data_IF_747734024583
#
_entry.id   IF_747734024583
#
_cell.length_a   1.000
_cell.length_b   1.000
_cell.length_c   1.000
_cell.angle_alpha   90.00
_cell.angle_beta   90.00
_cell.angle_gamma   90.00
#
_symmetry.space_group_name_H-M   'P 1'
#
loop_
_entity.id
_entity.type
_entity.pdbx_description
1 polymer ?
#
# COMPACT_ATOMS: atom_id res chain seq x y z
N UNK A 1 -1.92 -10.93 2.31
CA UNK A 1 -1.35 -11.75 3.48
C UNK A 1 -1.42 -11.18 5.16
N UNK A 2 -0.64 -10.43 5.18
CA UNK A 2 -0.23 -9.50 6.44
C UNK A 2 -1.17 -9.20 6.88
N UNK A 3 -2.22 -7.86 6.32
CA UNK A 3 -3.63 -7.33 6.74
C UNK A 3 -4.32 -8.31 7.16
N UNK A 4 -5.23 -9.36 6.19
CA UNK A 4 -6.41 -10.35 6.46
C UNK A 4 -5.57 -11.45 7.61
N UNK A 5 -4.25 -11.99 7.70
CA UNK A 5 -4.15 -13.22 7.96
C UNK A 5 -2.95 -12.86 9.53
N UNK A 6 -2.89 -11.50 9.86
CA UNK A 6 -1.90 -11.47 10.82
C UNK A 6 -1.81 -10.36 11.41
N UNK A 7 -2.13 -9.32 10.84
CA UNK A 7 -2.91 -7.95 11.50
C UNK A 7 -4.00 -7.86 11.88
N UNK A 8 -5.44 -8.05 10.82
CA UNK A 8 -6.91 -7.71 11.13
C UNK A 8 -6.99 -8.72 12.66
N UNK A 9 -6.85 -10.09 12.47
CA UNK A 9 -6.98 -11.04 13.45
C UNK A 9 -7.01 -10.54 14.92
N UNK A 10 -5.62 -10.57 14.68
CA UNK A 10 -5.13 -9.83 16.29
C UNK A 10 -5.59 -8.51 16.79
N UNK A 11 -5.99 -7.53 16.31
CA UNK A 11 -6.30 -6.10 16.52
C UNK A 11 -7.78 -6.32 16.59
N UNK A 12 -8.69 -7.25 16.13
CA UNK A 12 -9.87 -7.30 16.34
C UNK A 12 -10.19 -8.12 17.83
N UNK A 13 -9.49 -9.34 17.55
CA UNK A 13 -9.29 -10.14 18.89
C UNK A 13 -9.51 -8.96 20.03
N UNK A 14 -7.77 -8.53 20.37
CA UNK A 14 -7.56 -7.52 21.21
C UNK A 14 -8.65 -6.44 21.61
N UNK A 15 -9.70 -5.59 20.57
CA UNK A 15 -10.62 -4.73 20.81
C UNK A 15 -11.94 -5.95 21.79
N UNK A 16 -12.57 -6.86 21.26
CA UNK A 16 -13.39 -7.61 22.03
C UNK A 16 -12.95 -7.91 23.09
N UNK A 17 -11.47 -8.75 23.96
CA UNK A 17 -11.36 -8.77 24.95
C UNK A 17 -11.40 -7.17 25.58
N UNK A 18 -11.35 -6.22 25.14
CA UNK A 18 -11.44 -4.83 25.91
C UNK A 18 -12.72 -4.27 25.91
N UNK A 19 -13.81 -4.69 25.10
CA UNK A 19 -15.13 -4.52 25.06
C UNK A 19 -15.32 -3.30 23.98
N UNK A 20 -14.12 -3.28 23.39
CA UNK A 20 -14.35 -1.45 22.53
C UNK A 20 -15.02 -2.04 20.98
N UNK A 21 -15.24 -1.02 20.44
CA UNK A 21 -16.07 -1.01 18.87
C UNK A 21 -14.82 -1.60 18.14
N UNK A 22 -15.39 -2.36 16.91
CA UNK A 22 -14.32 -2.79 15.75
C UNK A 22 -13.13 -1.42 15.46
N UNK A 23 -11.77 -2.21 15.95
CA UNK A 23 -10.80 -1.14 15.14
C UNK A 23 -11.06 -0.72 13.54
N UNK A 24 -10.81 1.09 13.45
CA UNK A 24 -10.15 1.03 12.18
C UNK A 24 -8.79 0.46 11.91
N UNK A 25 -8.69 0.00 10.13
CA UNK A 25 -7.36 -0.35 9.79
C UNK A 25 -7.17 0.44 8.85
N UNK A 26 -6.18 1.44 8.95
CA UNK A 26 -5.40 2.27 8.23
C UNK A 26 -4.35 1.58 7.51
N UNK A 27 -3.93 0.77 6.09
CA UNK A 27 -3.10 0.38 5.46
C UNK A 27 -2.89 1.45 4.77
N UNK A 28 -1.78 1.52 4.51
CA UNK A 28 -0.61 2.32 3.94
C UNK A 28 0.56 1.38 2.70
N UNK A 29 0.48 2.46 1.57
CA UNK A 29 1.40 1.74 0.38
C UNK A 29 1.90 2.60 -0.28
N UNK A 30 2.80 2.99 -0.65
CA UNK A 30 3.75 3.36 -1.97
C UNK A 30 2.75 2.93 -3.10
N UNK A 31 1.98 4.62 -3.54
CA UNK A 31 1.73 4.62 -4.91
C UNK A 31 2.02 4.98 -6.12
N UNK A 32 2.10 4.90 -6.96
CA UNK A 32 2.50 5.55 -8.78
C UNK A 32 1.62 4.86 -9.88
N UNK A 33 0.80 5.34 -10.88
CA UNK A 33 0.41 5.33 -11.83
C UNK A 33 1.58 5.70 -12.89
N UNK A 34 1.54 4.20 -13.69
CA UNK A 34 3.02 4.66 -14.80
C UNK A 34 2.76 3.05 -15.63
N UNK A 35 3.18 3.51 -17.46
CA UNK A 35 3.07 2.57 -18.20
C UNK A 35 4.82 1.67 -18.18
N UNK A 36 5.37 2.26 -17.16
CA UNK A 36 6.68 1.83 -16.83
C UNK A 36 6.67 1.22 -15.07
N UNK A 37 6.14 0.28 -15.09
CA UNK A 37 6.46 -0.94 -13.46
C UNK A 37 7.65 -0.85 -13.22
N UNK A 38 8.73 -1.10 -14.44
CA UNK A 38 9.99 -1.64 -13.77
C UNK A 38 10.52 -0.45 -13.21
N UNK A 39 10.63 0.81 -14.15
CA UNK A 39 11.17 2.26 -13.37
C UNK A 39 10.38 2.76 -12.07
N UNK A 40 9.40 2.43 -11.97
CA UNK A 40 8.65 2.38 -10.92
C UNK A 40 8.91 1.73 -9.59
N UNK A 41 9.21 0.47 -9.72
CA UNK A 41 9.88 -0.64 -8.69
C UNK A 41 11.07 -0.25 -8.62
N UNK A 42 12.03 0.47 -9.29
CA UNK A 42 13.35 0.61 -8.98
C UNK A 42 13.40 2.10 -8.38
N UNK A 43 12.68 3.31 -8.55
CA UNK A 43 12.05 4.10 -7.44
C UNK A 43 11.51 3.84 -6.13
N UNK A 44 10.63 3.07 -6.21
CA UNK A 44 10.51 2.22 -4.85
C UNK A 44 11.47 2.31 -3.98
N UNK A 45 12.29 1.09 -4.87
CA UNK A 45 13.16 0.50 -3.84
C UNK A 45 14.57 1.66 -3.39
N UNK A 46 14.49 2.78 -4.38
CA UNK A 46 15.49 3.92 -3.99
C UNK A 46 15.50 5.06 -2.61
N UNK A 47 13.56 5.22 -3.09
CA UNK A 47 13.12 5.81 -1.70
C UNK A 47 12.74 4.85 -0.74
N UNK A 48 12.19 3.73 -0.47
CA UNK A 48 11.79 3.17 0.77
C UNK A 48 13.20 1.87 0.85
N UNK A 49 13.79 1.46 0.48
CA UNK A 49 14.85 0.18 0.58
C UNK A 49 15.05 0.34 2.03
N UNK A 50 15.26 1.77 2.74
CA UNK A 50 15.98 1.61 4.11
C UNK A 50 15.01 0.83 4.91
N UNK A 51 13.39 0.69 4.48
CA UNK A 51 12.97 -0.17 5.39
C UNK A 51 13.10 -1.19 5.71
N UNK A 52 13.53 -1.76 4.56
CA UNK A 52 14.78 -3.24 4.63
C UNK A 52 15.27 -3.96 6.19
N UNK A 53 15.64 -2.46 6.46
CA UNK A 53 16.49 -2.45 7.72
C UNK A 53 15.93 -2.63 9.11
N UNK A 54 14.37 -1.95 9.20
CA UNK A 54 13.49 -1.92 10.05
C UNK A 54 12.97 -3.47 10.85
N UNK A 55 13.32 -3.64 11.75
CA UNK A 55 12.41 -5.28 12.14
C UNK A 55 11.34 -5.45 12.15
N UNK A 56 10.92 -4.48 12.13
CA UNK A 56 9.04 -4.51 12.07
C UNK A 56 8.71 -4.79 11.17
N UNK A 57 8.94 -3.84 9.76
CA UNK A 57 8.91 -4.00 7.97
C UNK A 57 9.57 -4.98 7.85
N UNK A 58 10.94 -5.79 8.00
CA UNK A 58 11.12 -6.83 7.71
C UNK A 58 10.07 -7.88 8.14
N UNK A 59 9.43 -7.81 9.18
CA UNK A 59 8.67 -9.00 9.79
C UNK A 59 7.06 -9.19 8.91
N UNK A 60 7.09 -7.90 8.65
CA UNK A 60 6.05 -7.60 7.13
C UNK A 60 6.00 -8.54 6.31
N UNK A 61 7.47 -7.58 5.63
CA UNK A 61 7.68 -8.42 4.61
C UNK A 61 7.81 -10.02 4.07
N UNK A 62 8.37 -10.67 5.54
CA UNK A 62 8.39 -12.15 5.40
C UNK A 62 7.30 -12.81 5.65
N UNK A 63 6.33 -12.22 5.95
CA UNK A 63 4.49 -12.28 6.48
C UNK A 63 4.04 -12.12 4.61
N UNK A 64 4.14 -11.44 4.30
CA UNK A 64 3.79 -11.10 2.83
C UNK A 64 4.27 -11.78 2.35
N UNK A 65 6.06 -12.20 1.54
CA UNK A 65 6.34 -13.71 1.41
C UNK A 65 7.24 -12.96 0.25
N UNK A 66 7.41 -11.19 0.31
CA UNK A 66 8.48 -10.50 -0.50
C UNK A 66 9.93 -9.96 -0.04
N UNK A 67 10.50 -9.57 -0.93
CA UNK A 67 11.87 -9.55 -0.66
C UNK A 67 12.14 -7.83 -0.13
N UNK A 68 11.51 -7.29 -0.84
CA UNK A 68 11.53 -5.68 -0.14
C UNK A 68 10.37 -4.75 -0.49
N UNK A 69 10.44 -3.73 0.17
CA UNK A 69 9.21 -2.36 -0.20
C UNK A 69 8.81 -2.48 -1.79
N UNK A 70 9.82 -2.24 -3.00
CA UNK A 70 9.41 -2.20 -4.28
C UNK A 70 8.11 -3.34 -4.29
N UNK A 71 8.17 -4.41 -4.09
CA UNK A 71 7.11 -5.62 -4.36
C UNK A 71 6.43 -5.04 -3.36
N UNK A 72 5.81 -4.89 -2.27
CA UNK A 72 4.48 -3.85 -1.89
C UNK A 72 4.14 -2.46 -2.59
N UNK A 73 5.00 -1.73 -3.36
CA UNK A 73 4.70 -1.05 -3.97
C UNK A 73 3.57 -0.58 -4.98
N UNK A 74 2.08 -0.30 -5.10
CA UNK A 74 0.97 -0.26 -6.22
C UNK A 74 1.59 0.46 -7.33
N UNK A 75 1.83 0.04 -8.05
CA UNK A 75 2.05 0.59 -9.53
C UNK A 75 1.63 -0.17 -10.52
N UNK A 76 1.63 0.67 -11.54
CA UNK A 76 1.00 0.01 -13.13
C UNK A 76 0.00 1.11 -13.45
N UNK A 77 -0.50 0.57 -14.35
CA UNK A 77 -1.90 1.31 -15.55
C UNK A 77 -3.06 2.03 -13.92
N UNK A 78 -3.79 2.79 -14.32
CA UNK A 78 -4.71 3.49 -13.49
C UNK A 78 -5.98 1.66 -13.20
N UNK A 79 -6.24 1.04 -13.90
CA UNK A 79 -7.23 -0.02 -13.74
C UNK A 79 -6.23 -0.63 -12.92
N UNK A 80 -4.74 -1.24 -13.07
CA UNK A 80 -4.16 -1.95 -12.00
C UNK A 80 -4.00 -1.24 -10.86
N UNK A 81 -3.97 -0.26 -10.56
CA UNK A 81 -3.56 0.32 -9.81
C UNK A 81 -5.15 0.25 -8.71
N UNK A 82 -6.07 0.58 -9.18
CA UNK A 82 -7.72 0.84 -8.92
C UNK A 82 -8.01 -1.20 -8.09
N UNK A 83 -7.21 -1.94 -9.30
CA UNK A 83 -7.19 -3.32 -8.61
C UNK A 83 -6.83 -3.49 -7.89
N UNK A 84 -5.24 -3.45 -7.26
CA UNK A 84 -4.29 -3.84 -6.57
C UNK A 84 -4.69 -2.60 -4.91
N UNK A 85 -5.54 -1.48 -5.16
CA UNK A 85 -5.92 -0.61 -3.89
C UNK A 85 -7.16 -1.77 -3.31
N UNK A 86 -8.02 -2.02 -4.19
CA UNK A 86 -9.36 -3.18 -3.47
C UNK A 86 -8.86 -3.87 -3.13
N UNK A 87 -7.90 -4.36 -3.59
CA UNK A 87 -7.12 -5.54 -2.63
C UNK A 87 -7.39 -5.31 -0.98
N UNK A 88 -6.76 -4.37 -1.16
CA UNK A 88 -6.58 -3.73 0.51
C UNK A 88 -8.19 -3.74 1.37
N UNK A 89 -9.19 -3.27 1.14
CA UNK A 89 -10.65 -3.03 1.09
C UNK A 89 -10.97 -4.23 1.32
N UNK A 90 -10.66 -5.27 0.28
CA UNK A 90 -11.29 -6.67 0.38
C UNK A 90 -10.81 -7.54 1.82
N UNK A 91 -9.15 -7.37 1.71
CA UNK A 91 -8.25 -8.04 2.84
C UNK A 91 -8.82 -6.99 4.72
N UNK A 92 -9.88 -6.24 4.12
CA UNK A 92 -9.81 -5.78 5.79
C UNK A 92 -9.87 -4.17 6.25
N UNK A 93 -9.07 -3.60 5.10
CA UNK A 93 -8.92 -2.26 5.41
C UNK A 93 -10.12 -1.09 5.74
N UNK A 94 -9.82 -0.32 6.74
CA UNK A 94 -11.22 1.00 6.26
C UNK A 94 -10.95 1.46 6.13
N UNK A 95 -9.59 2.30 5.56
CA UNK A 95 -8.64 3.49 4.87
C UNK A 95 -7.38 2.90 4.35
N UNK A 96 -7.58 3.82 3.20
CA UNK A 96 -6.18 3.49 2.87
C UNK A 96 -5.26 4.89 2.71
N UNK A 97 -4.14 5.09 3.04
CA UNK A 97 -3.29 5.92 2.86
C UNK A 97 -1.85 5.79 1.66
N UNK A 98 -2.60 6.28 0.23
CA UNK A 98 -1.50 5.95 -0.54
C UNK A 98 -0.27 7.27 -0.34
N UNK A 99 0.84 6.57 -0.41
CA UNK A 99 2.16 7.39 0.15
C UNK A 99 2.79 7.57 -2.10
N UNK A 100 2.25 8.37 -2.40
CA UNK A 100 1.95 9.22 -3.84
C UNK A 100 4.62 9.15 -4.27
N UNK A 101 4.51 8.37 -5.21
CA UNK A 101 5.98 8.55 -5.37
C UNK A 101 6.00 8.97 -6.89
N UNK A 102 6.86 10.11 -7.10
CA UNK A 102 7.30 9.87 -8.59
C UNK A 102 7.65 9.21 -9.48
N UNK A 103 7.61 9.42 -11.11
CA UNK A 103 8.13 7.81 -11.97
C UNK A 103 8.54 8.85 -12.97
N UNK A 104 9.64 8.33 -13.79
CA UNK A 104 9.74 9.16 -15.21
C UNK A 104 10.42 10.43 -14.81
N UNK A 105 10.76 11.23 -15.91
CA UNK A 105 11.25 13.11 -15.92
C UNK A 105 10.73 13.59 -15.52
N UNK A 106 9.13 13.45 -15.63
CA UNK A 106 7.94 14.56 -14.92
C UNK A 106 7.77 14.07 -13.80
N UNK A 107 7.91 14.56 -12.76
CA UNK A 107 7.85 14.05 -11.27
C UNK A 107 6.21 15.12 -10.88
N UNK A 108 5.99 15.99 -11.40
CA UNK A 108 4.90 16.48 -11.10
C UNK A 108 3.78 15.91 -12.14
N UNK A 109 3.88 15.67 -13.42
CA UNK A 109 2.87 14.84 -14.19
C UNK A 109 2.52 13.71 -13.49
N UNK A 110 3.90 12.91 -13.21
CA UNK A 110 3.67 11.95 -12.56
C UNK A 110 2.80 11.76 -11.10
N UNK A 111 3.18 12.51 -10.10
CA UNK A 111 2.18 12.95 -9.17
C UNK A 111 1.18 13.28 -9.45
N UNK A 112 0.80 14.18 -10.23
CA UNK A 112 -0.75 14.69 -10.15
C UNK A 112 -1.68 13.81 -10.85
N UNK A 113 -0.86 12.97 -12.02
CA UNK A 113 -1.84 11.52 -12.45
C UNK A 113 -1.98 10.67 -11.57
N UNK A 114 -1.10 10.31 -10.69
CA UNK A 114 -1.25 9.26 -9.18
C UNK A 114 -2.63 9.75 -8.30
N UNK A 115 -2.44 11.27 -8.46
CA UNK A 115 -3.23 11.76 -7.04
C UNK A 115 -4.91 12.14 -7.96
N UNK A 116 -5.25 12.37 -9.02
CA UNK A 116 -6.08 12.33 -9.44
C UNK A 116 -6.57 11.03 -9.58
N UNK A 117 -6.05 9.82 -9.86
CA UNK A 117 -6.77 8.38 -9.52
C UNK A 117 -7.24 8.28 -8.61
N UNK A 118 -6.25 8.42 -7.40
CA UNK A 118 -6.74 8.56 -5.77
C UNK A 118 -7.84 9.48 -5.30
N UNK A 119 -8.17 10.59 -5.82
CA UNK A 119 -9.36 11.65 -5.78
C UNK A 119 -10.77 10.97 -6.33
N UNK A 120 -10.60 10.34 -7.34
CA UNK A 120 -11.27 9.63 -7.98
C UNK A 120 -12.03 8.46 -7.49
N UNK A 121 -10.88 7.40 -6.11
CA UNK A 121 -11.57 6.50 -5.85
C UNK A 121 -12.53 6.84 -4.31
N UNK A 122 -12.18 7.90 -4.19
CA UNK A 122 -12.80 8.08 -2.39
C UNK A 122 -14.36 7.86 -2.07
N UNK A 123 -14.90 7.22 -2.04
CA UNK A 123 -16.30 6.76 -1.39
C UNK A 123 -16.22 5.91 -2.46
N UNK A 124 -15.32 5.07 -3.20
CA UNK A 124 -15.73 3.55 -3.92
C UNK A 124 -14.90 2.73 -3.85
N UNK A 125 -13.92 2.56 -2.65
CA UNK A 125 -13.34 1.55 -2.33
C UNK A 125 -12.92 1.95 -0.45
#
# INVERSE_FOLDING_TARGET
>A
KTLDSYVLPLVTKAAEEKGRPAPRICAAAPVAVTEDEAAARGAADRDYGRYNQLPSFRRMMDVEGVDGPADMAVVGDEASVERQLRAYADAGATDLMGSVFPVGDDADASVARTTALLKSLIGRI
#
